data_IF_431181321104
#
_entry.id   IF_431181321104
#
_cell.length_a   1.000
_cell.length_b   1.000
_cell.length_c   1.000
_cell.angle_alpha   90.00
_cell.angle_beta   90.00
_cell.angle_gamma   90.00
#
_symmetry.space_group_name_H-M   'P 1'
#
loop_
_entity.id
_entity.type
_entity.pdbx_description
1 polymer ?
#
# COMPACT_ATOMS: atom_id res chain seq x y z
N UNK A 1 56.79 23.93 8.21
CA UNK A 1 56.16 23.77 7.12
C UNK A 1 54.64 22.97 7.44
N UNK A 2 54.00 23.52 6.84
CA UNK A 2 52.77 23.23 7.70
C UNK A 2 51.89 22.28 5.84
N UNK A 3 51.55 21.22 6.33
CA UNK A 3 50.57 20.74 4.96
C UNK A 3 49.40 21.28 5.04
N UNK A 4 48.95 21.60 3.46
CA UNK A 4 48.12 22.04 3.15
C UNK A 4 46.87 20.61 3.33
N UNK A 5 46.10 20.96 3.84
CA UNK A 5 44.93 19.85 3.69
C UNK A 5 44.01 19.96 2.37
N UNK A 6 44.14 19.64 1.13
CA UNK A 6 43.15 19.66 0.40
C UNK A 6 41.36 19.31 0.80
N UNK A 7 40.71 20.48 0.81
CA UNK A 7 39.20 20.02 1.12
C UNK A 7 39.28 19.39 -0.12
N UNK A 8 38.55 18.32 0.17
CA UNK A 8 37.62 17.35 -0.80
C UNK A 8 36.11 18.31 -1.08
N UNK A 9 36.31 18.88 -2.20
CA UNK A 9 34.43 19.25 -1.98
C UNK A 9 34.00 18.15 -2.60
N UNK A 10 33.29 17.80 -2.10
CA UNK A 10 31.40 16.96 -2.50
C UNK A 10 30.69 18.04 -2.76
N UNK A 11 30.59 17.46 -4.08
CA UNK A 11 29.48 18.30 -4.72
C UNK A 11 28.51 17.15 -4.97
N UNK A 12 27.79 17.04 -3.97
CA UNK A 12 26.16 16.46 -3.56
C UNK A 12 25.64 16.82 -5.12
N UNK A 13 25.64 16.25 -6.13
CA UNK A 13 25.02 16.18 -7.11
C UNK A 13 23.02 15.62 -6.69
N UNK A 14 22.43 16.68 -6.15
CA UNK A 14 21.14 16.88 -6.15
C UNK A 14 20.13 15.54 -6.81
N UNK A 15 19.86 14.52 -6.21
CA UNK A 15 19.21 13.77 -6.63
C UNK A 15 18.15 14.20 -7.53
N UNK A 16 18.35 13.82 -9.06
CA UNK A 16 17.09 14.31 -9.95
C UNK A 16 15.90 13.86 -9.09
N UNK A 17 14.37 14.46 -9.75
CA UNK A 17 13.49 14.31 -9.28
C UNK A 17 12.87 13.27 -10.59
N UNK A 18 12.40 11.86 -9.80
CA UNK A 18 11.43 11.04 -11.43
C UNK A 18 10.19 12.11 -11.60
N UNK A 19 10.31 11.50 -12.90
CA UNK A 19 9.30 12.58 -13.67
C UNK A 19 8.01 11.91 -13.75
N UNK A 20 7.82 10.65 -13.21
CA UNK A 20 6.51 10.02 -12.57
C UNK A 20 6.23 10.46 -11.25
N UNK A 21 6.64 11.29 -11.28
CA UNK A 21 6.99 11.49 -9.41
C UNK A 21 5.98 13.15 -9.77
N UNK A 22 5.71 13.96 -10.53
CA UNK A 22 4.91 15.01 -10.69
C UNK A 22 3.42 14.93 -11.01
N UNK A 23 2.92 15.67 -10.56
CA UNK A 23 1.66 16.01 -10.54
C UNK A 23 1.27 16.96 -12.05
N UNK A 24 0.12 16.58 -12.87
CA UNK A 24 0.15 17.25 -14.52
C UNK A 24 0.51 19.00 -14.41
N UNK A 25 -0.30 19.36 -12.77
CA UNK A 25 0.45 21.30 -12.95
C UNK A 25 2.10 21.73 -12.76
N UNK A 26 2.31 20.50 -12.23
CA UNK A 26 4.04 20.48 -11.97
C UNK A 26 4.69 20.28 -13.31
N UNK A 27 3.99 19.55 -13.93
CA UNK A 27 4.79 19.34 -15.29
C UNK A 27 4.11 20.11 -16.34
N UNK A 28 3.06 21.12 -16.27
CA UNK A 28 3.17 22.36 -16.99
C UNK A 28 3.56 23.63 -16.68
N UNK A 29 3.90 23.54 -15.22
CA UNK A 29 5.37 24.10 -14.87
C UNK A 29 6.88 24.23 -15.65
N UNK A 30 6.88 23.17 -15.36
CA UNK A 30 8.58 22.56 -15.88
C UNK A 30 8.29 22.77 -17.62
N UNK A 31 7.09 22.54 -18.23
CA UNK A 31 7.01 22.57 -19.71
C UNK A 31 7.23 24.35 -20.16
N UNK A 32 6.74 24.98 -19.14
CA UNK A 32 6.69 26.66 -19.35
C UNK A 32 8.12 27.10 -18.74
N UNK A 33 9.20 26.79 -18.05
CA UNK A 33 9.99 26.64 -17.79
C UNK A 33 11.14 26.42 -18.87
N UNK A 34 10.88 25.10 -19.50
CA UNK A 34 11.62 24.96 -20.84
C UNK A 34 11.25 25.43 -22.33
N UNK A 35 9.91 26.86 -22.41
CA UNK A 35 9.63 27.40 -23.21
C UNK A 35 8.58 26.43 -24.18
N UNK A 36 8.14 25.72 -23.52
CA UNK A 36 7.62 25.09 -24.31
C UNK A 36 5.88 25.05 -24.11
N UNK A 37 5.16 24.29 -25.45
CA UNK A 37 3.30 25.21 -25.03
C UNK A 37 2.88 24.13 -24.03
N UNK A 38 2.16 24.72 -23.57
CA UNK A 38 1.51 23.84 -22.33
C UNK A 38 1.10 22.64 -22.45
N UNK A 39 0.40 22.02 -23.71
CA UNK A 39 0.06 20.89 -23.81
C UNK A 39 1.25 19.87 -24.17
N UNK A 40 2.25 20.30 -24.26
CA UNK A 40 3.47 19.42 -24.05
C UNK A 40 3.40 18.57 -22.79
N UNK A 41 2.89 19.13 -21.27
CA UNK A 41 2.77 18.19 -20.50
C UNK A 41 1.80 17.32 -20.15
N UNK A 42 0.38 17.44 -21.40
CA UNK A 42 -0.18 16.50 -21.29
C UNK A 42 0.41 15.03 -22.31
N UNK A 43 0.98 15.71 -23.01
CA UNK A 43 1.73 14.43 -24.21
C UNK A 43 2.50 13.83 -23.45
N UNK A 44 3.76 14.12 -22.30
CA UNK A 44 3.71 13.77 -20.77
C UNK A 44 3.34 12.59 -20.62
N UNK A 45 2.53 13.05 -19.58
CA UNK A 45 1.55 12.39 -19.20
C UNK A 45 0.86 11.04 -19.77
N UNK A 46 0.53 11.71 -20.80
CA UNK A 46 0.10 10.51 -21.62
C UNK A 46 0.98 9.40 -22.32
N UNK A 47 2.30 9.83 -22.52
CA UNK A 47 3.62 8.79 -22.56
C UNK A 47 3.69 8.05 -21.05
N UNK A 48 3.87 8.48 -20.03
CA UNK A 48 3.96 8.02 -18.69
C UNK A 48 2.91 6.56 -18.08
N UNK A 49 1.31 7.23 -18.60
CA UNK A 49 -0.02 6.81 -17.69
C UNK A 49 -0.66 5.75 -18.38
N UNK A 50 -0.74 6.25 -19.71
CA UNK A 50 -1.56 5.77 -20.57
C UNK A 50 -1.44 4.19 -21.10
N UNK A 51 -2.38 2.94 -20.99
CA UNK A 51 -1.84 1.61 -20.86
C UNK A 51 -0.99 1.48 -22.56
N UNK A 52 -1.35 2.22 -23.63
CA UNK A 52 -0.49 1.64 -24.90
C UNK A 52 1.04 2.33 -24.94
N UNK A 53 0.87 3.51 -23.98
CA UNK A 53 2.34 4.08 -24.10
C UNK A 53 3.12 3.20 -23.38
N UNK A 54 3.15 3.75 -22.12
CA UNK A 54 3.95 3.53 -20.72
C UNK A 54 5.33 3.10 -20.90
N UNK A 55 6.00 4.45 -21.60
CA UNK A 55 7.66 3.69 -21.94
C UNK A 55 8.31 3.71 -20.70
N UNK A 56 9.68 3.60 -20.99
CA UNK A 56 10.80 3.22 -19.96
C UNK A 56 11.73 3.81 -20.23
N UNK A 57 11.72 5.29 -21.16
CA UNK A 57 13.13 6.23 -21.16
C UNK A 57 12.15 7.42 -22.11
N UNK A 58 12.98 8.78 -21.74
CA UNK A 58 12.41 9.77 -22.64
C UNK A 58 12.55 9.60 -24.10
N UNK A 59 13.05 8.82 -24.72
CA UNK A 59 13.89 8.21 -26.35
C UNK A 59 12.49 7.96 -26.95
N UNK A 60 11.69 7.10 -26.50
CA UNK A 60 10.57 6.46 -26.16
C UNK A 60 8.99 7.37 -26.78
N UNK A 61 9.49 8.88 -26.08
CA UNK A 61 8.20 9.36 -26.47
C UNK A 61 8.57 10.59 -27.78
N UNK A 62 8.15 9.88 -28.95
CA UNK A 62 8.44 9.86 -30.30
C UNK A 62 7.67 11.26 -30.49
N UNK A 63 6.75 11.28 -30.34
CA UNK A 63 5.73 13.08 -30.41
C UNK A 63 6.28 14.22 -29.61
N UNK A 64 7.38 14.02 -28.62
CA UNK A 64 7.81 15.08 -28.22
C UNK A 64 9.29 15.66 -29.10
N UNK A 65 9.51 16.81 -29.51
CA UNK A 65 11.30 17.01 -29.95
C UNK A 65 12.36 16.40 -29.04
N UNK A 66 13.26 15.59 -29.93
CA UNK A 66 14.43 15.54 -29.76
C UNK A 66 15.22 16.56 -28.56
N UNK A 67 15.18 17.96 -29.09
CA UNK A 67 15.84 18.72 -27.92
C UNK A 67 15.32 18.89 -26.76
N UNK A 68 13.63 18.41 -26.94
CA UNK A 68 13.35 18.54 -25.62
C UNK A 68 13.08 17.40 -24.78
N UNK A 69 13.10 16.18 -25.65
CA UNK A 69 13.64 15.18 -25.03
C UNK A 69 15.35 15.43 -24.25
N UNK A 70 15.69 15.51 -24.68
CA UNK A 70 17.18 16.21 -24.05
C UNK A 70 17.32 16.58 -22.61
N UNK A 71 16.53 17.39 -22.53
CA UNK A 71 16.27 18.72 -21.94
C UNK A 71 15.33 17.84 -20.71
N UNK A 72 14.51 17.11 -20.88
CA UNK A 72 13.98 16.65 -19.93
C UNK A 72 15.06 15.38 -19.04
N UNK A 73 15.88 14.84 -20.11
CA UNK A 73 16.50 13.82 -19.47
C UNK A 73 17.72 14.32 -18.34
N UNK A 74 17.73 15.77 -19.16
CA UNK A 74 19.28 16.07 -18.10
C UNK A 74 17.99 16.77 -16.80
N UNK A 75 16.94 16.95 -16.91
CA UNK A 75 16.50 17.66 -15.70
C UNK A 75 15.73 16.70 -14.45
N UNK A 76 15.08 15.73 -15.23
CA UNK A 76 14.61 14.69 -14.59
C UNK A 76 15.19 13.09 -14.65
N UNK A 77 14.86 12.46 -13.71
CA UNK A 77 15.40 10.96 -13.53
C UNK A 77 14.13 10.05 -14.39
N UNK A 78 14.30 8.93 -14.86
CA UNK A 78 13.04 7.66 -15.14
C UNK A 78 13.30 6.19 -14.56
N UNK A 79 12.98 6.55 -13.31
CA UNK A 79 13.68 5.34 -12.25
C UNK A 79 12.56 4.35 -12.85
N UNK A 80 12.77 3.00 -13.01
CA UNK A 80 12.38 1.51 -13.10
C UNK A 80 12.42 0.63 -12.11
N UNK A 81 11.12 0.02 -12.13
CA UNK A 81 10.79 -1.14 -11.03
C UNK A 81 11.47 -2.13 -11.93
N UNK A 82 12.19 -3.34 -11.51
CA UNK A 82 12.22 -4.34 -12.29
C UNK A 82 11.55 -6.13 -11.57
N UNK A 83 10.69 -6.33 -12.49
CA UNK A 83 9.90 -7.82 -11.79
C UNK A 83 11.47 -9.15 -11.58
N UNK A 84 11.68 -9.48 -10.52
CA UNK A 84 12.53 -10.42 -10.11
C UNK A 84 12.13 -11.57 -10.13
N UNK A 85 10.89 -11.79 -9.31
CA UNK A 85 10.30 -13.45 -9.76
C UNK A 85 8.73 -13.04 -10.10
N UNK A 86 8.19 -13.86 -9.98
CA UNK A 86 6.36 -13.93 -10.16
C UNK A 86 6.06 -15.18 -9.22
N UNK A 87 5.63 -15.53 -8.48
CA UNK A 87 4.64 -16.47 -8.27
C UNK A 87 3.03 -16.47 -8.13
N UNK A 88 2.78 -17.81 -8.79
CA UNK A 88 1.44 -18.02 -8.41
C UNK A 88 0.69 -19.30 -7.66
N UNK A 89 -0.61 -18.50 -7.51
CA UNK A 89 -1.00 -19.88 -6.24
C UNK A 89 -1.75 -20.09 -7.44
N UNK A 90 -2.60 -21.47 -6.46
CA UNK A 90 -3.68 -22.21 -6.80
C UNK A 90 -5.20 -21.63 -7.23
N UNK A 91 -5.10 -20.60 -6.44
CA UNK A 91 -6.16 -19.57 -6.49
C UNK A 91 -6.52 -18.75 -7.21
N UNK A 92 -5.03 -18.39 -8.18
CA UNK A 92 -4.67 -17.36 -9.23
C UNK A 92 -4.17 -16.23 -8.73
N UNK A 93 -4.15 -16.24 -7.74
CA UNK A 93 -3.48 -14.81 -6.72
C UNK A 93 -2.13 -15.25 -6.82
N UNK A 94 -1.24 -13.59 -7.55
CA UNK A 94 -0.07 -13.70 -8.06
C UNK A 94 0.74 -12.61 -7.16
N UNK A 95 1.86 -12.84 -6.54
CA UNK A 95 2.64 -12.41 -5.77
C UNK A 95 4.00 -11.73 -6.61
N UNK A 96 4.40 -10.50 -6.72
CA UNK A 96 5.35 -10.03 -7.52
C UNK A 96 6.70 -9.46 -6.35
N UNK A 97 7.52 -9.90 -6.83
CA UNK A 97 8.97 -9.62 -6.09
C UNK A 97 9.70 -8.42 -6.95
N UNK A 98 9.46 -7.07 -6.45
CA UNK A 98 10.06 -6.27 -7.24
C UNK A 98 11.42 -5.54 -6.76
N UNK A 99 12.26 -5.22 -7.15
CA UNK A 99 13.97 -4.67 -7.19
C UNK A 99 13.96 -3.31 -7.60
N UNK A 100 13.64 -2.08 -6.37
CA UNK A 100 14.40 -1.28 -6.87
C UNK A 100 15.58 -0.59 -7.37
N UNK A 101 15.26 0.98 -7.65
CA UNK A 101 16.46 1.48 -8.36
C UNK A 101 18.15 1.39 -7.58
N UNK A 102 17.92 1.40 -5.99
CA UNK A 102 18.59 1.52 -5.13
C UNK A 102 19.02 0.00 -4.38
N UNK A 103 18.44 -1.08 -5.73
CA UNK A 103 18.68 -2.17 -5.35
C UNK A 103 17.68 -3.03 -4.08
N UNK A 104 16.71 -1.77 -3.32
CA UNK A 104 15.97 -2.74 -1.97
C UNK A 104 14.73 -3.68 -3.10
N UNK A 105 14.38 -4.66 -2.42
CA UNK A 105 13.34 -4.93 -3.16
C UNK A 105 11.91 -4.72 -1.86
N UNK A 106 10.80 -4.84 -3.06
CA UNK A 106 9.61 -4.69 -2.66
C UNK A 106 8.53 -5.63 -2.46
N UNK A 107 7.39 -5.81 -2.25
CA UNK A 107 6.43 -7.22 -2.93
C UNK A 107 5.13 -6.52 -2.95
N UNK A 108 4.43 -7.17 -4.15
CA UNK A 108 2.99 -6.76 -4.26
C UNK A 108 2.42 -8.35 -4.76
N UNK A 109 1.10 -7.99 -4.38
CA UNK A 109 -0.01 -9.32 -4.42
C UNK A 109 -1.30 -8.63 -5.62
N UNK A 110 -1.32 -9.56 -6.65
CA UNK A 110 -2.77 -9.58 -7.39
C UNK A 110 -3.34 -10.18 -7.22
N UNK A 111 -4.84 -9.91 -6.67
CA UNK A 111 -5.52 -10.75 -6.08
C UNK A 111 -6.72 -10.77 -7.20
N UNK A 112 -7.20 -11.39 -7.58
CA UNK A 112 -8.62 -11.98 -8.78
C UNK A 112 -9.64 -11.92 -7.97
N UNK A 113 -10.60 -10.96 -8.81
CA UNK A 113 -12.07 -11.51 -8.06
C UNK A 113 -12.72 -12.83 -7.22
N UNK A 114 -13.13 -12.69 -6.37
CA UNK A 114 -13.75 -14.21 -5.32
C UNK A 114 -15.04 -14.48 -6.28
N UNK A 115 -15.50 -15.35 -7.47
CA UNK A 115 -16.71 -15.35 -7.46
C UNK A 115 -17.85 -16.00 -5.96
N UNK A 116 -17.45 -16.32 -5.29
CA UNK A 116 -18.44 -16.47 -4.27
C UNK A 116 -18.32 -15.30 -3.45
N UNK A 117 -18.08 -14.11 -3.49
CA UNK A 117 -18.65 -12.84 -2.63
C UNK A 117 -19.24 -12.15 -3.44
N UNK A 118 -19.32 -12.23 -5.30
CA UNK A 118 -20.17 -11.36 -5.83
C UNK A 118 -20.88 -12.31 -7.14
N UNK A 119 -21.37 -13.16 -6.73
CA UNK A 119 -22.49 -14.54 -7.21
C UNK A 119 -22.05 -14.63 -9.13
N UNK A 120 -21.11 -13.97 -9.78
CA UNK A 120 -21.28 -13.56 -11.03
C UNK A 120 -19.45 -13.56 -11.25
N UNK A 121 -18.95 -14.11 -12.59
CA UNK A 121 -17.82 -13.93 -12.87
C UNK A 121 -17.60 -12.08 -12.37
N UNK A 122 -16.89 -11.70 -11.50
CA UNK A 122 -16.38 -10.33 -11.24
C UNK A 122 -14.90 -10.60 -11.81
N UNK A 123 -14.81 -9.86 -12.99
CA UNK A 123 -13.17 -9.22 -14.00
C UNK A 123 -12.94 -8.94 -12.96
N UNK A 124 -12.71 -7.87 -12.11
CA UNK A 124 -12.06 -7.01 -10.73
C UNK A 124 -11.24 -7.77 -10.48
N UNK A 125 -10.27 -6.74 -10.59
CA UNK A 125 -8.42 -7.07 -10.31
C UNK A 125 -8.08 -5.90 -9.13
N UNK A 126 -7.75 -6.70 -8.08
CA UNK A 126 -7.16 -6.11 -7.03
C UNK A 126 -5.37 -5.60 -7.08
N UNK A 127 -4.55 -4.96 -6.56
CA UNK A 127 -3.59 -5.03 -6.37
C UNK A 127 -3.58 -4.65 -4.58
N UNK A 128 -2.77 -5.09 -4.10
CA UNK A 128 -2.21 -4.83 -2.95
C UNK A 128 -0.99 -4.70 -2.73
N UNK A 129 -0.47 -3.05 -2.77
CA UNK A 129 0.63 -2.36 -3.28
C UNK A 129 1.30 -2.15 -2.00
N UNK A 130 2.60 -2.16 -1.54
CA UNK A 130 3.76 -1.68 -0.64
C UNK A 130 3.94 0.11 -0.42
N UNK A 131 3.91 0.47 0.53
CA UNK A 131 4.51 2.33 0.40
C UNK A 131 5.77 2.59 1.48
N UNK A 132 6.70 1.04 1.71
CA UNK A 132 8.04 1.20 2.52
C UNK A 132 8.25 -0.07 1.83
N UNK A 133 10.49 0.35 2.01
CA UNK A 133 11.01 -0.67 2.25
C UNK A 133 10.95 -1.63 3.66
N UNK A 134 10.04 -2.51 4.03
CA UNK A 134 9.91 -2.85 5.12
C UNK A 134 8.66 -2.34 6.26
N UNK A 135 8.91 -2.37 7.03
CA UNK A 135 7.65 -1.68 8.28
C UNK A 135 8.31 -1.24 9.94
N UNK A 136 8.15 0.10 10.09
CA UNK A 136 8.80 0.81 11.66
C UNK A 136 8.09 -0.01 12.85
N UNK A 137 6.38 -0.39 12.55
CA UNK A 137 5.52 -0.59 13.51
C UNK A 137 5.51 -1.94 14.50
N UNK A 138 6.50 -2.54 13.96
CA UNK A 138 6.58 -4.03 14.53
C UNK A 138 5.30 -4.57 14.90
N UNK A 139 4.10 -4.67 14.13
CA UNK A 139 3.39 -5.59 14.41
C UNK A 139 3.36 -6.92 14.49
N UNK A 140 3.08 -7.60 15.54
CA UNK A 140 3.94 -9.02 15.93
C UNK A 140 3.20 -9.96 15.28
N UNK A 141 2.00 -9.86 14.29
CA UNK A 141 1.62 -10.74 13.38
C UNK A 141 1.91 -10.90 12.28
N UNK A 142 2.59 -9.72 11.35
CA UNK A 142 3.42 -9.33 10.36
C UNK A 142 4.63 -9.57 10.34
N UNK A 143 4.74 -10.38 9.00
CA UNK A 143 5.94 -10.29 8.34
C UNK A 143 7.12 -9.12 8.08
N UNK A 144 6.21 -8.55 7.40
CA UNK A 144 7.16 -7.21 6.84
C UNK A 144 8.05 -5.96 8.32
N UNK A 145 7.44 -6.48 8.95
CA UNK A 145 7.90 -5.82 10.54
C UNK A 145 9.32 -6.42 10.80
N UNK A 146 9.58 -7.56 10.90
CA UNK A 146 10.46 -8.75 11.19
C UNK A 146 11.63 -8.16 10.65
N UNK A 147 12.20 -7.63 9.31
CA UNK A 147 13.35 -7.20 8.74
C UNK A 147 13.77 -5.59 8.91
N UNK A 148 12.57 -4.96 9.73
CA UNK A 148 13.35 -3.62 9.99
C UNK A 148 12.39 -3.00 9.16
N UNK A 149 12.87 -0.98 9.15
CA UNK A 149 12.10 -0.17 8.11
C UNK A 149 13.35 0.15 7.65
N UNK A 150 13.90 0.26 6.42
CA UNK A 150 14.86 0.90 5.36
C UNK A 150 14.02 2.86 5.18
N UNK A 151 13.15 2.46 4.39
CA UNK A 151 12.78 4.01 3.79
C UNK A 151 11.51 4.05 3.16
N UNK A 152 10.70 5.15 3.15
CA UNK A 152 9.73 5.61 2.69
C UNK A 152 9.63 5.23 1.00
N UNK A 153 8.53 4.61 0.13
CA UNK A 153 8.64 4.48 -1.23
C UNK A 153 8.66 6.06 -1.83
N UNK A 154 9.15 6.37 -2.99
CA UNK A 154 8.50 7.68 -3.63
C UNK A 154 7.08 7.57 -4.33
N UNK A 155 6.62 8.17 -5.09
CA UNK A 155 5.39 8.73 -5.68
C UNK A 155 5.57 7.76 -6.17
N UNK A 156 6.59 7.92 -7.18
CA UNK A 156 7.05 6.89 -8.81
C UNK A 156 6.76 5.52 -8.38
N UNK A 157 6.87 5.16 -7.30
CA UNK A 157 7.81 3.95 -6.93
C UNK A 157 6.41 2.59 -6.78
N UNK A 158 5.20 4.13 -5.81
CA UNK A 158 3.94 3.00 -5.51
C UNK A 158 3.09 3.14 -6.82
N UNK A 159 3.05 4.42 -8.04
CA UNK A 159 2.42 4.28 -9.00
C UNK A 159 3.21 3.30 -9.90
N UNK A 160 4.46 2.62 -10.31
CA UNK A 160 5.46 1.68 -10.51
C UNK A 160 4.75 0.41 -10.78
N UNK A 161 4.53 0.02 -9.51
CA UNK A 161 3.95 -1.31 -8.94
C UNK A 161 2.95 -1.76 -9.42
N UNK A 162 1.57 -0.75 -9.48
CA UNK A 162 0.77 -0.89 -10.31
C UNK A 162 0.98 -1.18 -12.22
N UNK A 163 1.60 -0.27 -12.51
CA UNK A 163 2.30 -0.45 -13.75
C UNK A 163 2.90 -1.33 -14.56
N UNK A 164 3.24 -1.96 -13.64
CA UNK A 164 4.40 -3.13 -13.71
C UNK A 164 3.81 -4.11 -13.96
N UNK A 165 2.45 -4.80 -12.81
CA UNK A 165 2.00 -5.61 -12.75
C UNK A 165 1.14 -5.39 -14.25
N UNK A 166 0.59 -4.45 -14.58
CA UNK A 166 -0.51 -4.66 -15.66
C UNK A 166 0.28 -4.88 -16.77
N UNK A 167 1.13 -4.41 -16.98
CA UNK A 167 2.28 -4.86 -18.13
C UNK A 167 3.07 -6.03 -18.00
N UNK A 168 3.10 -6.97 -16.94
CA UNK A 168 3.13 -8.37 -16.67
C UNK A 168 1.96 -9.01 -17.56
N UNK A 169 0.80 -8.42 -16.94
CA UNK A 169 -0.44 -9.42 -17.20
C UNK A 169 -1.08 -9.58 -17.87
N UNK A 170 -0.51 -8.17 -18.98
CA UNK A 170 -1.91 -7.36 -19.66
C UNK A 170 -3.26 -7.14 -19.14
N UNK A 171 -3.38 -7.27 -17.81
CA UNK A 171 -4.81 -7.19 -16.92
C UNK A 171 -4.64 -5.30 -16.77
N UNK A 172 -5.96 -5.01 -17.00
CA UNK A 172 -6.19 -3.57 -15.83
C UNK A 172 -6.30 -3.91 -14.85
N UNK A 173 -5.79 -3.19 -13.98
CA UNK A 173 -6.39 -2.98 -12.23
C UNK A 173 -7.43 -1.88 -12.13
N UNK A 174 -8.55 -2.97 -11.02
CA UNK A 174 -10.02 -1.62 -10.89
C UNK A 174 -9.74 -1.76 -9.55
N UNK A 175 -8.82 -1.99 -8.47
CA UNK A 175 -8.80 -1.79 -7.26
C UNK A 175 -7.34 -1.96 -6.89
N UNK A 176 -7.46 -1.06 -5.76
CA UNK A 176 -6.03 -1.00 -4.94
C UNK A 176 -5.99 -0.83 -3.55
N UNK A 177 -5.85 -1.61 -3.01
CA UNK A 177 -5.32 -2.06 -1.39
C UNK A 177 -3.75 -1.45 -0.92
N UNK A 178 -3.37 -0.52 -0.06
CA UNK A 178 -2.34 -0.23 0.59
C UNK A 178 -2.30 -0.99 1.82
N UNK A 179 -2.62 -2.25 1.68
CA UNK A 179 -2.33 -3.59 2.36
C UNK A 179 -0.73 -4.29 2.39
N UNK A 180 0.37 -3.87 1.79
CA UNK A 180 0.98 -4.35 1.70
C UNK A 180 2.55 -4.18 2.42
N UNK A 181 3.76 -3.94 2.25
CA UNK A 181 5.07 -3.70 2.91
C UNK A 181 4.95 -2.00 3.51
N UNK A 182 4.93 -1.89 4.83
CA UNK A 182 4.85 -0.52 5.52
C UNK A 182 3.54 -0.22 5.92
N UNK A 183 3.57 1.02 6.55
CA UNK A 183 2.16 2.03 7.58
C UNK A 183 2.27 2.96 6.49
N UNK A 184 1.25 2.72 5.61
CA UNK A 184 0.77 3.96 4.62
C UNK A 184 0.80 5.47 4.89
N UNK A 185 0.12 5.40 5.94
CA UNK A 185 -0.16 6.93 6.78
C UNK A 185 1.22 7.46 7.28
N UNK A 186 2.74 6.71 7.36
CA UNK A 186 3.62 7.15 7.82
C UNK A 186 4.65 7.61 6.51
N UNK A 187 4.21 6.85 5.42
CA UNK A 187 4.76 7.62 4.15
C UNK A 187 3.25 8.64 3.39
N UNK A 188 2.60 9.71 4.39
CA UNK A 188 1.86 10.14 4.16
C UNK A 188 2.04 10.92 2.37
N UNK A 189 2.91 11.66 2.43
CA UNK A 189 3.23 12.75 1.28
C UNK A 189 3.15 12.35 0.14
N UNK A 190 4.35 10.85 -0.20
CA UNK A 190 4.39 10.58 -1.46
C UNK A 190 3.27 9.53 -1.79
N UNK A 191 2.16 9.16 -0.56
CA UNK A 191 1.62 8.16 -0.71
C UNK A 191 0.63 9.03 -1.30
N UNK A 192 0.36 10.49 -0.90
CA UNK A 192 -0.94 11.05 -1.68
C UNK A 192 -0.97 11.64 -2.55
N UNK A 193 0.45 11.78 -3.06
CA UNK A 193 0.86 12.09 -4.36
C UNK A 193 0.80 10.75 -5.62
N UNK A 194 1.20 10.11 -4.96
CA UNK A 194 0.65 8.51 -6.13
C UNK A 194 -0.81 8.31 -6.05
N UNK A 195 -1.60 8.53 -5.04
CA UNK A 195 -3.11 8.74 -5.35
C UNK A 195 -3.35 9.69 -6.03
N UNK A 196 -3.04 10.85 -5.37
CA UNK A 196 -3.35 11.47 -7.08
C UNK A 196 -3.31 11.16 -8.23
N UNK A 197 -2.11 11.27 -8.43
CA UNK A 197 -1.76 10.41 -10.10
C UNK A 197 -2.71 8.92 -10.37
N UNK A 198 -2.53 7.95 -9.60
CA UNK A 198 -3.63 6.72 -9.49
C UNK A 198 -4.96 7.08 -9.94
N UNK A 199 -5.69 8.55 -9.50
CA UNK A 199 -7.42 8.56 -9.50
C UNK A 199 -7.31 9.58 -10.57
N UNK A 200 -6.03 10.38 -11.06
CA UNK A 200 -6.49 11.42 -12.23
C UNK A 200 -6.69 10.90 -13.38
N UNK A 201 -7.94 11.38 -14.40
CA UNK A 201 -8.13 11.37 -15.76
C UNK A 201 -6.98 11.12 -16.61
N UNK A 202 -5.65 11.82 -16.70
CA UNK A 202 -4.37 12.13 -16.68
C UNK A 202 -3.54 10.89 -16.24
N UNK A 203 -3.41 10.09 -15.66
CA UNK A 203 -2.85 9.49 -14.80
C UNK A 203 -3.35 7.63 -14.77
N UNK A 204 -3.28 7.02 -13.82
CA UNK A 204 -3.97 5.57 -14.20
C UNK A 204 -5.70 5.01 -14.37
N UNK A 205 -6.40 6.67 -13.84
CA UNK A 205 -7.74 6.78 -13.82
C UNK A 205 -8.47 6.12 -13.15
N UNK A 206 -7.78 5.76 -11.80
CA UNK A 206 -8.57 4.45 -10.91
C UNK A 206 -9.46 5.79 -10.01
N UNK A 207 -10.38 5.37 -9.85
CA UNK A 207 -11.63 5.98 -8.89
C UNK A 207 -11.41 5.93 -7.44
N UNK A 208 -11.31 7.11 -6.90
CA UNK A 208 -10.98 7.23 -5.36
C UNK A 208 -11.29 6.08 -4.74
N UNK A 209 -12.87 5.85 -4.96
CA UNK A 209 -13.52 4.61 -4.18
C UNK A 209 -13.19 3.27 -4.50
N UNK A 210 -12.18 3.15 -5.35
CA UNK A 210 -11.21 1.58 -5.87
C UNK A 210 -10.19 2.10 -5.09
N UNK A 211 -10.05 2.64 -4.22
CA UNK A 211 -8.35 3.06 -3.26
C UNK A 211 -8.75 2.75 -2.07
N UNK A 212 -8.11 1.70 -1.30
CA UNK A 212 -8.28 1.15 -0.22
C UNK A 212 -6.99 1.83 0.80
N UNK A 213 -6.62 2.95 1.49
CA UNK A 213 -5.90 2.90 3.22
C UNK A 213 -5.82 2.42 3.62
N UNK A 214 -4.88 1.01 4.62
CA UNK A 214 -4.99 0.43 5.21
C UNK A 214 -4.11 1.31 6.38
N UNK A 215 -4.15 1.05 8.03
CA UNK A 215 -3.40 2.04 8.73
C UNK A 215 -3.25 1.27 10.12
N UNK A 216 -2.15 0.95 10.78
CA UNK A 216 -2.06 0.46 11.98
C UNK A 216 -2.53 1.50 13.38
N UNK A 217 -3.49 2.93 12.65
CA UNK A 217 -3.95 3.70 13.80
C UNK A 217 -2.98 4.96 13.82
N UNK A 218 -2.46 5.40 12.87
CA UNK A 218 -1.62 7.11 13.38
C UNK A 218 -2.69 7.85 13.73
N UNK A 219 -3.20 8.26 14.67
CA UNK A 219 -4.59 9.19 14.97
C UNK A 219 -4.01 10.51 14.00
N UNK A 220 -3.02 11.41 14.19
CA UNK A 220 -3.13 12.43 13.77
C UNK A 220 -2.76 12.30 12.12
N UNK A 221 -2.33 11.45 11.65
CA UNK A 221 -2.08 11.19 10.19
C UNK A 221 -3.75 10.98 9.43
N UNK A 222 -4.50 9.87 10.20
CA UNK A 222 -5.85 9.76 10.11
C UNK A 222 -6.75 11.13 9.77
N UNK A 223 -6.58 11.95 11.01
CA UNK A 223 -7.21 13.22 10.88
C UNK A 223 -6.46 14.22 9.53
N UNK A 224 -5.31 14.12 9.33
CA UNK A 224 -5.08 14.88 8.06
C UNK A 224 -5.46 14.29 7.08
N UNK A 225 -5.61 12.85 6.87
CA UNK A 225 -6.20 11.91 6.09
C UNK A 225 -7.77 12.19 5.36
N UNK A 226 -8.59 12.95 6.68
CA UNK A 226 -9.79 13.24 6.78
C UNK A 226 -9.83 14.63 6.05
N UNK A 227 -9.12 15.72 5.89
CA UNK A 227 -9.12 16.92 5.45
C UNK A 227 -9.14 16.99 4.43
N UNK A 228 -7.94 15.84 3.72
CA UNK A 228 -7.94 15.73 2.08
C UNK A 228 -9.15 15.18 1.31
N UNK A 229 -8.99 16.14 -0.08
CA UNK A 229 -10.30 15.96 -0.63
C UNK A 229 -10.73 14.76 -1.44
N UNK A 230 -9.80 14.29 -1.49
CA UNK A 230 -9.80 12.50 -2.21
C UNK A 230 -10.83 11.72 -1.49
N UNK A 231 -11.95 11.10 -2.35
CA UNK A 231 -12.74 10.25 -1.42
C UNK A 231 -12.31 8.65 -1.08
N UNK A 232 -11.19 9.02 -0.81
CA UNK A 232 -10.39 7.21 -0.43
C UNK A 232 -11.19 6.11 0.44
N UNK A 233 -11.18 5.03 0.54
CA UNK A 233 -11.49 4.30 1.66
C UNK A 233 -10.72 4.22 2.48
N UNK A 234 -10.98 3.97 3.89
CA UNK A 234 -10.00 3.88 4.97
C UNK A 234 -10.20 2.46 6.19
N UNK A 235 -9.42 1.80 6.09
CA UNK A 235 -9.52 0.16 7.11
C UNK A 235 -8.50 0.32 7.90
N UNK A 236 -8.98 0.28 8.89
CA UNK A 236 -8.37 0.39 10.45
C UNK A 236 -7.65 -1.38 10.58
N UNK A 237 -6.28 -1.19 10.90
CA UNK A 237 -6.02 -2.47 11.66
C UNK A 237 -5.80 -1.85 12.91
N UNK A 238 -7.10 -2.54 13.39
CA UNK A 238 -7.87 -2.66 15.03
C UNK A 238 -7.35 -3.62 15.78
N UNK A 239 -7.37 -5.32 15.63
CA UNK A 239 -6.69 -6.47 15.95
C UNK A 239 -7.01 -6.49 17.53
N UNK A 240 -7.44 -5.63 18.20
CA UNK A 240 -7.73 -5.91 19.68
C UNK A 240 -8.93 -4.70 20.39
N UNK A 241 -10.38 -5.21 20.71
CA UNK A 241 -10.99 -4.19 21.07
C UNK A 241 -11.16 -3.67 22.78
N UNK A 242 -9.90 -4.08 23.25
CA UNK A 242 -9.20 -3.20 24.26
C UNK A 242 -7.73 -3.13 24.51
N UNK A 243 -6.82 -1.98 25.05
CA UNK A 243 -6.05 -1.77 24.81
C UNK A 243 -4.78 -2.84 25.55
N UNK A 244 -5.46 -3.71 25.94
CA UNK A 244 -4.46 -5.04 26.59
C UNK A 244 -4.25 -5.68 25.63
N UNK A 245 -5.05 -6.08 25.08
CA UNK A 245 -5.32 -7.38 24.06
C UNK A 245 -4.48 -6.22 22.94
N UNK A 246 -4.95 -5.21 22.30
CA UNK A 246 -3.96 -4.58 21.41
C UNK A 246 -2.60 -4.35 21.54
N UNK A 247 -2.32 -4.06 22.36
CA UNK A 247 -1.07 -3.36 22.63
C UNK A 247 -0.37 -5.22 23.26
N UNK A 248 -0.63 -5.96 23.03
CA UNK A 248 0.16 -7.62 22.88
C UNK A 248 0.48 -7.63 21.58
N UNK A 249 -0.30 -7.11 20.28
CA UNK A 249 -0.09 -7.33 18.97
C UNK A 249 0.58 -6.23 18.60
N UNK A 250 -0.07 -5.01 18.62
CA UNK A 250 0.50 -3.78 17.81
C UNK A 250 0.86 -2.79 18.95
N UNK A 251 2.42 -2.44 18.74
CA UNK A 251 3.39 -2.05 19.89
C UNK A 251 2.59 -0.13 19.47
N UNK A 252 2.19 0.06 18.54
CA UNK A 252 1.60 1.55 18.47
C UNK A 252 1.12 1.95 19.45
N UNK A 253 0.09 0.80 19.69
CA UNK A 253 -1.15 1.27 20.49
C UNK A 253 -0.71 1.95 22.08
N UNK A 254 1.05 1.55 22.36
CA UNK A 254 1.69 2.61 23.57
C UNK A 254 1.73 4.17 22.87
N UNK A 255 1.13 4.32 21.89
CA UNK A 255 1.58 5.98 21.30
C UNK A 255 0.19 6.49 20.93
N UNK A 256 -0.78 5.22 20.29
CA UNK A 256 -2.37 6.08 20.25
C UNK A 256 -2.95 4.47 20.82
N UNK A 257 -3.30 4.82 21.84
CA UNK A 257 -4.38 4.11 22.76
C UNK A 257 -6.10 3.76 21.70
N UNK A 258 -6.74 3.08 22.33
CA UNK A 258 -7.80 2.88 21.32
C UNK A 258 -8.48 4.37 21.81
N UNK A 259 -8.77 4.87 22.39
CA UNK A 259 -9.53 5.95 22.64
C UNK A 259 -9.09 7.19 21.78
N UNK A 260 -7.99 7.51 21.46
CA UNK A 260 -7.30 8.57 20.23
C UNK A 260 -7.65 8.18 19.25
N UNK A 261 -7.46 6.73 19.32
CA UNK A 261 -7.71 5.82 17.62
C UNK A 261 -9.13 6.26 17.16
N UNK A 262 -10.13 5.90 18.36
CA UNK A 262 -11.57 5.94 17.86
C UNK A 262 -12.22 7.49 17.60
N UNK A 263 -11.47 8.31 18.46
CA UNK A 263 -11.42 9.83 18.60
C UNK A 263 -11.26 10.20 16.89
N UNK A 264 -10.07 9.65 16.02
CA UNK A 264 -9.62 9.88 14.89
C UNK A 264 -10.38 9.42 13.60
N UNK A 265 -10.83 7.90 14.55
CA UNK A 265 -11.70 7.21 13.32
C UNK A 265 -13.26 8.51 13.53
N UNK A 266 -13.68 8.85 14.44
CA UNK A 266 -14.93 9.33 14.77
C UNK A 266 -14.79 10.81 13.64
N UNK A 267 -13.37 11.57 13.77
CA UNK A 267 -13.50 12.26 13.30
C UNK A 267 -13.75 12.61 11.49
N UNK A 268 -12.66 11.29 11.00
CA UNK A 268 -13.02 10.83 9.65
C UNK A 268 -14.27 10.39 9.11
N UNK A 269 -14.73 9.50 9.79
CA UNK A 269 -16.41 9.76 9.71
C UNK A 269 -17.50 10.74 8.96
N UNK A 270 -17.15 11.33 10.41
CA UNK A 270 -18.37 12.52 10.32
C UNK A 270 -17.77 13.81 8.68
N UNK A 271 -16.32 13.55 9.12
CA UNK A 271 -15.64 14.81 8.09
C UNK A 271 -15.96 14.52 6.51
N UNK A 272 -15.79 13.01 6.07
CA UNK A 272 -15.71 12.06 4.84
C UNK A 272 -17.19 11.51 4.64
N UNK A 273 -18.40 11.58 5.62
CA UNK A 273 -19.75 10.85 5.57
C UNK A 273 -19.38 9.63 4.26
N UNK A 274 -18.12 8.91 4.67
CA UNK A 274 -17.70 7.66 4.57
C UNK A 274 -17.66 6.82 5.70
N UNK A 275 -18.17 5.44 5.31
CA UNK A 275 -17.95 3.94 6.20
C UNK A 275 -16.67 3.73 5.97
N UNK A 276 -15.68 3.36 7.90
CA UNK A 276 -14.19 2.89 7.84
C UNK A 276 -14.88 1.33 7.42
N UNK A 277 -13.36 0.53 7.48
CA UNK A 277 -13.47 -0.87 7.94
C UNK A 277 -12.57 -1.25 9.11
N UNK A 278 -13.17 -1.86 10.01
CA UNK A 278 -12.02 -2.56 10.74
C UNK A 278 -11.54 -3.68 10.42
N UNK A 279 -9.90 -3.88 10.34
CA UNK A 279 -9.54 -5.26 9.63
C UNK A 279 -9.14 -5.87 11.24
N UNK A 280 -9.94 -6.58 11.63
CA UNK A 280 -9.31 -7.55 12.50
C UNK A 280 -8.74 -8.77 12.33
N UNK A 281 -7.32 -9.18 12.61
CA UNK A 281 -7.10 -10.63 12.93
C UNK A 281 -7.27 -11.54 14.03
N UNK A 282 -7.75 -12.60 13.82
CA UNK A 282 -8.15 -13.58 14.85
C UNK A 282 -6.97 -14.55 14.64
N UNK A 283 -6.55 -14.08 16.03
CA UNK A 283 -5.33 -15.11 16.74
C UNK A 283 -5.81 -16.08 17.64
N UNK A 284 -5.68 -17.18 17.63
CA UNK A 284 -6.46 -18.60 19.07
C UNK A 284 -5.61 -17.96 20.54
N UNK A 285 -6.56 -17.80 21.20
CA UNK A 285 -6.36 -17.91 22.97
C UNK A 285 -5.61 -15.95 23.22
N UNK A 286 -5.83 -15.03 21.64
CA UNK A 286 -5.16 -14.12 21.76
C UNK A 286 -6.30 -12.76 22.13
N UNK A 287 -7.05 -12.71 20.92
CA UNK A 287 -8.09 -12.18 20.62
C UNK A 287 -9.49 -12.43 19.78
N UNK A 288 -9.75 -13.68 20.29
CA UNK A 288 -10.67 -14.38 19.63
C UNK A 288 -11.93 -15.26 20.60
N UNK A 289 -12.14 -14.41 21.82
CA UNK A 289 -12.31 -14.41 22.87
C UNK A 289 -14.07 -14.20 22.57
N UNK A 290 -15.53 -14.73 22.96
CA UNK A 290 -16.82 -13.90 23.12
C UNK A 290 -16.59 -12.94 23.61
N UNK A 291 -15.68 -12.31 24.43
CA UNK A 291 -16.03 -11.12 25.21
C UNK A 291 -15.18 -9.83 24.19
N UNK A 292 -14.26 -10.06 23.62
CA UNK A 292 -13.72 -9.52 22.50
C UNK A 292 -14.88 -9.30 21.34
N UNK A 293 -15.42 -10.29 21.10
CA UNK A 293 -16.19 -10.07 20.01
C UNK A 293 -17.48 -9.09 19.98
N UNK A 294 -18.20 -8.96 21.61
CA UNK A 294 -18.80 -8.48 22.25
C UNK A 294 -18.50 -6.98 22.30
N UNK A 295 -17.15 -6.41 22.80
CA UNK A 295 -16.27 -5.31 22.75
C UNK A 295 -16.32 -4.94 21.57
N UNK A 296 -15.63 -5.81 20.61
CA UNK A 296 -15.67 -5.20 19.50
C UNK A 296 -16.74 -4.84 18.33
N UNK A 297 -18.20 -5.40 18.76
CA UNK A 297 -19.18 -5.15 18.04
C UNK A 297 -20.23 -3.97 18.89
N UNK A 298 -19.57 -3.73 19.99
CA UNK A 298 -19.59 -2.01 20.63
C UNK A 298 -18.96 -0.98 19.92
N UNK A 299 -18.08 -0.93 19.56
CA UNK A 299 -17.29 -0.11 19.35
C UNK A 299 -17.49 0.00 17.31
N UNK A 300 -17.32 -1.06 16.78
CA UNK A 300 -18.01 -0.67 15.55
C UNK A 300 -19.51 -0.12 15.45
N UNK A 301 -20.08 -0.82 15.69
CA UNK A 301 -21.63 -0.23 15.92
C UNK A 301 -21.71 1.68 16.01
N UNK A 302 -20.98 1.94 16.83
CA UNK A 302 -20.75 3.17 17.75
C UNK A 302 -20.34 4.43 16.57
N UNK A 303 -19.02 3.59 15.21
CA UNK A 303 -19.17 4.28 14.68
C UNK A 303 -19.58 3.86 12.79
N UNK A 304 -20.49 2.98 12.91
CA UNK A 304 -21.00 2.76 12.19
C UNK A 304 -20.09 1.87 10.91
N UNK A 305 -19.18 1.39 11.84
CA UNK A 305 -18.02 0.45 10.45
C UNK A 305 -18.81 -0.44 10.51
N UNK A 306 -18.03 -0.99 9.15
CA UNK A 306 -17.64 -3.01 8.85
C UNK A 306 -16.79 -2.90 9.84
N UNK A 307 -16.65 -4.73 10.53
CA UNK A 307 -15.59 -5.77 10.73
C UNK A 307 -15.42 -6.80 9.41
N UNK A 308 -13.90 -6.64 9.21
CA UNK A 308 -13.83 -7.33 8.10
C UNK A 308 -13.03 -8.32 9.24
N UNK A 309 -13.18 -9.75 9.72
CA UNK A 309 -12.47 -10.73 10.34
C UNK A 309 -11.33 -11.71 9.06
N UNK A 310 -10.20 -11.57 9.77
CA UNK A 310 -9.07 -12.36 8.86
C UNK A 310 -8.79 -13.29 10.06
N UNK A 311 -8.85 -14.58 9.37
CA UNK A 311 -7.80 -16.11 10.33
C UNK A 311 -6.77 -15.64 10.60
N UNK A 312 -6.25 -15.48 11.46
CA UNK A 312 -4.33 -15.97 11.53
C UNK A 312 -3.79 -16.88 9.88
N UNK A 313 -2.78 -15.76 9.79
CA UNK A 313 -1.95 -16.87 8.65
C UNK A 313 -0.71 -16.92 9.26
N UNK A 314 -0.48 -18.05 9.39
CA UNK A 314 0.83 -18.62 9.56
C UNK A 314 2.16 -17.63 8.83
N UNK A 315 3.17 -17.14 9.89
CA UNK A 315 4.61 -16.46 9.71
C UNK A 315 5.28 -17.73 9.92
N UNK A 316 6.39 -17.42 9.47
CA UNK A 316 7.32 -18.15 9.60
C UNK A 316 8.13 -17.30 10.89
N UNK A 317 8.41 -18.09 11.98
CA UNK A 317 9.18 -17.40 13.34
C UNK A 317 8.20 -16.77 14.43
N UNK A 318 6.61 -16.98 13.88
CA UNK A 318 5.85 -16.30 15.23
C UNK A 318 5.05 -17.39 15.94
N UNK A 319 4.68 -18.13 17.34
CA UNK A 319 4.41 -18.85 17.68
C UNK A 319 3.00 -18.88 17.46
N UNK A 320 1.99 -17.93 17.23
CA UNK A 320 0.66 -17.74 17.08
C UNK A 320 -0.08 -18.76 16.09
N UNK A 321 -1.28 -18.91 16.67
CA UNK A 321 -1.78 -19.86 15.41
C UNK A 321 -2.92 -19.32 15.63
N UNK A 322 -3.69 -20.08 14.59
CA UNK A 322 -5.42 -19.64 14.02
C UNK A 322 -6.04 -20.33 14.77
N UNK A 323 -7.45 -19.55 15.03
CA UNK A 323 -8.57 -20.09 15.89
C UNK A 323 -9.20 -21.43 14.84
N UNK A 324 -10.26 -21.97 15.78
CA UNK A 324 -10.70 -23.28 14.95
C UNK A 324 -12.26 -22.44 14.18
N UNK A 325 -12.63 -23.30 13.43
CA UNK A 325 -13.34 -22.81 12.84
C UNK A 325 -14.85 -22.48 13.00
N UNK A 326 -15.12 -23.46 14.00
CA UNK A 326 -16.01 -23.37 15.15
C UNK A 326 -15.75 -21.50 15.74
N UNK A 327 -14.84 -21.43 15.91
CA UNK A 327 -14.62 -20.35 17.28
C UNK A 327 -14.49 -19.05 16.60
N UNK A 328 -14.08 -19.30 15.06
CA UNK A 328 -14.55 -18.06 13.94
C UNK A 328 -15.55 -17.60 13.73
N UNK A 329 -16.50 -18.90 13.59
CA UNK A 329 -18.08 -18.70 13.12
C UNK A 329 -18.70 -18.42 14.40
N UNK A 330 -18.34 -18.47 15.83
CA UNK A 330 -19.28 -17.73 16.82
C UNK A 330 -18.40 -16.50 17.08
N UNK A 331 -17.29 -16.52 16.72
CA UNK A 331 -17.12 -14.77 16.82
C UNK A 331 -17.86 -13.74 16.15
N UNK A 332 -17.76 -14.46 14.01
CA UNK A 332 -18.96 -13.65 13.48
C UNK A 332 -19.72 -14.00 13.76
N UNK A 333 -20.62 -14.64 14.72
CA UNK A 333 -22.32 -15.23 14.96
C UNK A 333 -22.51 -13.49 16.01
N UNK A 334 -21.69 -13.61 17.04
CA UNK A 334 -21.58 -12.60 18.21
C UNK A 334 -21.87 -10.83 17.07
N UNK A 335 -20.53 -10.42 16.38
CA UNK A 335 -20.55 -9.25 15.83
C UNK A 335 -21.81 -9.25 14.76
N UNK A 336 -22.26 -10.43 13.96
CA UNK A 336 -23.86 -10.16 13.46
C UNK A 336 -25.03 -10.01 14.57
N UNK A 337 -25.32 -10.64 15.44
CA UNK A 337 -26.16 -10.63 16.76
C UNK A 337 -26.19 -9.08 16.88
N UNK A 338 -25.18 -8.35 17.40
CA UNK A 338 -24.59 -7.04 17.59
C UNK A 338 -24.94 -6.30 16.48
N UNK A 339 -25.61 -6.55 15.82
CA UNK A 339 -26.17 -5.67 14.26
C UNK A 339 -24.88 -4.92 13.77
N UNK A 340 -23.75 -5.41 14.01
CA UNK A 340 -22.47 -4.85 12.82
C UNK A 340 -22.40 -5.90 11.82
N UNK A 341 -22.35 -4.97 10.57
CA UNK A 341 -21.72 -5.96 9.06
C UNK A 341 -20.49 -6.81 9.55
N UNK A 342 -20.37 -7.75 9.35
CA UNK A 342 -19.07 -8.33 9.56
C UNK A 342 -18.88 -9.12 8.40
N UNK A 343 -18.19 -9.92 8.18
CA UNK A 343 -17.41 -10.82 7.25
C UNK A 343 -16.01 -11.04 7.63
N UNK A 344 -16.30 -12.25 7.45
CA UNK A 344 -15.10 -13.68 7.70
C UNK A 344 -14.56 -13.43 6.58
N UNK A 345 -13.22 -13.33 5.97
CA UNK A 345 -12.58 -13.22 4.49
C UNK A 345 -11.60 -14.81 4.52
N UNK A 346 -12.02 -15.17 3.48
CA UNK A 346 -11.25 -16.34 2.67
C UNK A 346 -10.35 -16.34 3.04
N UNK A 347 -9.30 -16.72 2.75
CA UNK A 347 -7.74 -16.60 2.41
C UNK A 347 -7.20 -17.01 0.35
N UNK A 348 -6.33 -16.16 0.16
CA UNK A 348 -6.35 -15.73 -1.06
C UNK A 348 -4.61 -16.31 -0.85
N UNK A 349 -3.48 -16.88 -1.43
CA UNK A 349 -2.27 -17.19 -1.98
C UNK A 349 -1.61 -17.14 -1.30
N UNK A 350 -2.47 -18.45 0.27
CA UNK A 350 -1.55 -18.65 1.42
C UNK A 350 -0.67 -19.45 1.35
N UNK A 351 -0.53 -20.31 -0.22
CA UNK A 351 0.39 -21.61 -0.70
C UNK A 351 2.09 -20.53 -1.21
N UNK A 352 1.72 -19.71 -1.22
CA UNK A 352 2.77 -18.66 -2.15
C UNK A 352 3.55 -17.61 -1.29
N UNK A 353 3.16 -17.60 0.26
CA UNK A 353 3.05 -16.25 1.29
C UNK A 353 2.49 -15.23 0.70
N UNK A 354 1.38 -14.91 0.14
CA UNK A 354 0.88 -13.69 -0.32
C UNK A 354 -0.31 -13.18 0.53
N UNK A 355 -0.81 -13.95 1.56
CA UNK A 355 -1.65 -13.38 2.22
C UNK A 355 -1.65 -12.40 3.20
N UNK A 356 -2.28 -11.69 3.80
CA UNK A 356 -2.24 -10.68 4.96
C UNK A 356 -1.29 -11.07 5.32
N UNK A 357 -0.20 -10.17 6.20
CA UNK A 357 0.97 -10.20 6.87
C UNK A 357 1.87 -10.80 6.46
N UNK A 358 1.88 -12.05 5.70
CA UNK A 358 2.96 -13.21 5.00
C UNK A 358 3.61 -12.17 4.06
N UNK A 359 4.10 -11.25 3.80
CA UNK A 359 4.75 -10.23 2.93
C UNK A 359 6.56 -10.27 3.42
N UNK A 360 7.03 -10.67 3.25
CA UNK A 360 8.25 -10.53 3.75
C UNK A 360 9.82 -10.90 2.79
N UNK A 361 10.64 -10.25 2.85
CA UNK A 361 11.69 -10.47 1.59
C UNK A 361 12.91 -11.74 1.92
N UNK A 362 11.95 -12.63 2.11
CA UNK A 362 12.79 -14.32 2.40
C UNK A 362 13.61 -14.22 1.00
N UNK A 363 13.74 -13.61 0.06
CA UNK A 363 14.37 -14.03 -1.46
C UNK A 363 15.65 -13.49 -0.88
N UNK A 364 15.42 -11.92 -0.46
CA UNK A 364 16.89 -11.59 -0.27
C UNK A 364 17.93 -12.58 0.40
N UNK A 365 17.67 -13.15 1.18
CA UNK A 365 18.66 -14.25 1.97
C UNK A 365 18.70 -15.52 1.13
N UNK A 366 17.86 -15.69 0.19
CA UNK A 366 17.86 -17.02 -1.65
C UNK A 366 18.77 -16.25 -2.47
N UNK A 367 18.53 -14.84 -2.52
CA UNK A 367 19.76 -14.83 -3.82
C UNK A 367 20.76 -13.84 -3.36
N UNK A 368 20.83 -13.90 -2.33
CA UNK A 368 22.75 -13.51 -1.67
C UNK A 368 23.06 -14.89 -1.78
N UNK A 369 22.29 -16.10 -1.57
CA UNK A 369 23.38 -17.60 -1.28
C UNK A 369 23.39 -18.39 -2.49
N UNK A 370 22.41 -17.90 -3.69
CA UNK A 370 23.12 -18.14 -5.09
C UNK A 370 23.78 -17.13 -6.07
N UNK A 371 24.62 -16.22 -5.43
CA UNK A 371 25.48 -15.18 -5.47
C UNK A 371 26.76 -15.59 -5.14
N UNK A 372 26.67 -16.64 -4.10
CA UNK A 372 28.25 -17.08 -3.54
C UNK A 372 28.32 -18.29 -3.89
#
# INVERSE_FOLDING_TARGET
MLAGGKAVNFNVIAAKIDIKSLQLAELEGKVREFREPKYRARQIADWLYQNQKRVRSFDEMTDLPGEFRNRLAQEFSFSKIDIVRVLGSRDTTRKFLFRLADGNLIESVLIPASPALYGSRSDRRTICASTQVGCAYGCKFCASGLDGFSRNLAANEIVDQIMAVERETGEKIDNIVFMGMGEPLANFDNLMRAIRIINAPWGLGIGARHITLSTSGLAPQIQKLADESLQVRLAISLHGATDEVRGQIMPINRRYNLDKLLAACDYYTKRKKQRLTFEYILIANVNDSPEQARKLAVIARRLGAKVNLIPYNTVQGLQWSRPSPEQQTQFLSILRAGGVPATLRREKGHDIDAACGQLRLQTKRALETATS
#
